data_IF_438627021521
#
_entry.id   IF_438627021521
#
_cell.length_a   1.000
_cell.length_b   1.000
_cell.length_c   1.000
_cell.angle_alpha   90.00
_cell.angle_beta   90.00
_cell.angle_gamma   90.00
#
_symmetry.space_group_name_H-M   'P 1'
#
loop_
_entity.id
_entity.type
_entity.pdbx_description
1 polymer ?
#
# COMPACT_ATOMS: atom_id res chain seq x y z
N UNK A 1 33.19 12.31 19.73
CA UNK A 1 33.78 11.53 18.44
C UNK A 1 32.60 11.27 17.64
N UNK A 2 31.56 10.50 17.84
CA UNK A 2 30.54 10.03 17.03
C UNK A 2 29.54 11.39 16.87
N UNK A 3 28.82 12.04 17.67
CA UNK A 3 28.26 13.35 17.41
C UNK A 3 29.18 14.29 16.25
N UNK A 4 30.23 14.32 15.95
CA UNK A 4 30.81 15.14 15.37
C UNK A 4 30.89 14.70 13.76
N UNK A 5 30.75 13.04 13.76
CA UNK A 5 30.66 12.28 12.66
C UNK A 5 28.92 12.29 12.27
N UNK A 6 28.25 12.49 12.60
CA UNK A 6 26.73 12.33 12.86
C UNK A 6 26.38 14.00 12.35
N UNK A 7 26.94 15.01 12.64
CA UNK A 7 26.97 16.37 12.27
C UNK A 7 27.52 16.92 10.90
N UNK A 8 28.72 16.24 10.64
CA UNK A 8 29.10 16.27 9.39
C UNK A 8 28.58 15.30 8.01
N UNK A 9 28.07 14.23 8.52
CA UNK A 9 27.74 13.32 7.19
C UNK A 9 26.35 13.46 8.03
N UNK A 10 25.60 13.55 8.26
CA UNK A 10 24.11 13.65 8.87
C UNK A 10 23.38 13.56 7.35
N UNK A 11 23.69 14.71 6.57
CA UNK A 11 22.73 14.77 5.13
C UNK A 11 22.78 13.29 4.30
N UNK A 12 24.03 13.31 4.63
CA UNK A 12 24.22 11.77 3.62
C UNK A 12 23.51 10.53 4.20
N UNK A 13 23.32 10.58 5.19
CA UNK A 13 22.98 9.34 6.05
C UNK A 13 21.24 9.35 5.70
N UNK A 14 20.98 10.53 5.84
CA UNK A 14 19.68 11.05 5.35
C UNK A 14 19.22 10.70 4.36
N UNK A 15 20.17 11.22 3.04
CA UNK A 15 19.51 11.15 2.11
C UNK A 15 19.81 9.56 1.58
N UNK A 16 20.67 8.33 2.37
CA UNK A 16 20.92 7.26 1.79
C UNK A 16 19.97 6.51 2.87
N UNK A 17 19.30 6.69 3.87
CA UNK A 17 17.46 6.36 4.06
C UNK A 17 16.93 6.56 3.27
N UNK A 18 16.55 7.42 2.94
CA UNK A 18 15.41 7.98 1.92
C UNK A 18 15.46 7.36 0.11
N UNK A 19 16.44 7.15 0.22
CA UNK A 19 16.99 5.91 -1.07
C UNK A 19 16.63 4.66 -0.63
N UNK A 20 17.06 4.08 0.61
CA UNK A 20 16.33 2.75 0.67
C UNK A 20 15.04 3.09 0.63
N UNK A 21 14.49 3.50 1.92
CA UNK A 21 12.98 3.53 2.15
C UNK A 21 11.80 4.04 0.20
N UNK A 22 12.83 4.81 -0.07
CA UNK A 22 11.98 4.68 -1.72
C UNK A 22 12.02 3.53 -2.69
N UNK A 23 12.94 3.05 -2.61
CA UNK A 23 13.41 1.81 -3.29
C UNK A 23 12.69 0.78 -2.92
N UNK A 24 12.69 0.31 -1.26
CA UNK A 24 11.58 -0.17 -1.05
C UNK A 24 10.39 -0.54 -1.31
N UNK A 25 9.86 0.98 -1.32
CA UNK A 25 8.50 0.87 -1.46
C UNK A 25 8.15 0.77 -3.08
N UNK A 26 9.14 0.82 -3.78
CA UNK A 26 8.79 0.90 -5.56
C UNK A 26 8.80 -0.87 -5.51
N UNK A 27 10.09 -1.49 -5.01
CA UNK A 27 10.45 -3.10 -5.29
C UNK A 27 9.03 -3.46 -4.67
N UNK A 28 8.44 -3.10 -4.08
CA UNK A 28 7.03 -3.70 -3.00
C UNK A 28 5.50 -3.79 -4.19
N UNK A 29 5.91 -2.45 -4.71
CA UNK A 29 4.72 -2.80 -6.00
C UNK A 29 5.15 -3.15 -7.13
N UNK A 30 6.31 -2.72 -7.99
CA UNK A 30 6.55 -2.95 -8.96
C UNK A 30 6.59 -4.48 -9.16
N UNK A 31 7.24 -4.97 -7.91
CA UNK A 31 7.89 -6.73 -8.34
C UNK A 31 7.23 -7.58 -7.52
N UNK A 32 6.73 -7.25 -5.99
CA UNK A 32 6.18 -8.27 -5.16
C UNK A 32 4.80 -7.72 -5.65
N UNK A 33 4.21 -6.82 -6.34
CA UNK A 33 2.50 -6.50 -6.91
C UNK A 33 2.13 -5.82 -5.95
N UNK A 34 2.18 -5.84 -4.62
CA UNK A 34 1.20 -5.20 -4.15
C UNK A 34 0.83 -4.17 -3.67
N UNK A 35 -0.47 -3.68 -3.95
CA UNK A 35 -1.40 -2.82 -4.08
C UNK A 35 -1.16 -1.94 -3.08
N UNK A 36 -0.61 -0.40 -3.12
CA UNK A 36 -0.43 0.31 -2.07
C UNK A 36 -2.26 0.88 -1.40
N UNK A 37 -2.71 0.91 0.13
CA UNK A 37 -3.74 1.66 0.63
C UNK A 37 -3.41 3.12 0.41
N UNK A 38 -4.71 3.69 0.85
CA UNK A 38 -4.81 5.27 0.55
C UNK A 38 -3.28 5.86 1.69
N UNK A 39 -3.60 5.36 2.84
CA UNK A 39 -2.53 6.12 3.74
C UNK A 39 -0.67 5.36 3.36
N UNK A 40 -0.66 4.58 2.71
CA UNK A 40 0.77 4.20 2.36
C UNK A 40 1.41 5.52 1.31
N UNK A 41 -0.01 5.83 0.21
CA UNK A 41 -0.17 6.27 -0.52
C UNK A 41 0.29 8.27 -0.30
N UNK A 42 -0.18 8.65 0.58
CA UNK A 42 0.33 9.71 1.82
C UNK A 42 1.78 9.39 2.20
N UNK A 43 2.47 8.29 2.57
CA UNK A 43 3.68 8.44 3.07
C UNK A 43 4.49 8.56 2.03
N UNK A 44 4.08 7.83 0.60
CA UNK A 44 4.73 8.21 -0.87
C UNK A 44 4.75 9.36 -1.33
N UNK A 45 3.62 10.21 -1.10
CA UNK A 45 3.93 11.99 -1.43
C UNK A 45 4.61 12.56 -0.69
N UNK A 46 4.94 12.33 0.54
CA UNK A 46 6.11 12.57 1.79
C UNK A 46 7.32 12.21 1.41
N UNK A 47 7.70 11.15 0.97
CA UNK A 47 8.36 10.18 1.02
C UNK A 47 9.37 10.66 -0.12
N UNK A 48 8.86 10.64 -1.28
CA UNK A 48 9.40 10.89 -2.69
C UNK A 48 10.48 11.84 -2.95
N UNK A 49 9.75 12.38 -2.81
CA UNK A 49 10.24 14.34 -2.98
C UNK A 49 11.79 14.65 -1.90
N UNK A 50 11.89 13.71 -0.83
CA UNK A 50 13.15 13.89 -0.12
C UNK A 50 14.17 13.46 -0.39
N UNK A 51 13.92 12.11 -1.50
CA UNK A 51 15.10 11.74 -2.25
C UNK A 51 15.59 12.53 -2.74
N UNK A 52 14.61 13.56 -4.25
CA UNK A 52 15.54 14.86 -4.95
C UNK A 52 15.68 15.75 -3.57
N UNK A 53 15.57 16.41 -2.61
CA UNK A 53 15.73 17.46 -1.59
C UNK A 53 17.21 17.01 -1.46
N UNK A 54 17.21 15.74 -0.25
CA UNK A 54 18.23 15.35 0.42
C UNK A 54 19.44 15.45 -0.33
N UNK A 55 19.19 14.52 -1.79
CA UNK A 55 19.97 14.79 -3.00
C UNK A 55 20.91 15.74 -3.40
N UNK A 56 20.16 16.77 -3.65
CA UNK A 56 20.85 18.32 -4.19
C UNK A 56 21.46 18.78 -3.04
N UNK A 57 20.79 18.45 -1.37
CA UNK A 57 21.47 19.12 -0.88
C UNK A 57 22.68 18.60 -0.01
N UNK A 58 23.12 17.20 -0.34
CA UNK A 58 23.81 16.48 -0.50
C UNK A 58 25.29 16.92 -1.70
N UNK A 59 25.43 17.12 -2.50
CA UNK A 59 25.89 17.33 -3.47
C UNK A 59 26.27 18.79 -2.97
N UNK A 60 25.42 19.85 -2.54
CA UNK A 60 25.73 21.43 -2.65
C UNK A 60 26.11 21.68 -1.31
N UNK A 61 26.55 20.64 -0.33
CA UNK A 61 26.49 20.73 1.31
C UNK A 61 26.04 21.56 2.17
N UNK A 62 24.35 21.79 1.52
CA UNK A 62 23.46 23.19 2.19
C UNK A 62 22.81 22.80 3.27
N UNK A 63 22.99 22.69 4.63
CA UNK A 63 22.64 22.46 5.78
C UNK A 63 21.41 23.38 6.25
N UNK A 64 21.65 24.22 4.98
CA UNK A 64 19.72 24.94 5.68
C UNK A 64 18.67 24.40 5.12
N UNK A 65 18.95 23.82 4.06
CA UNK A 65 17.87 22.67 3.55
C UNK A 65 16.96 21.76 4.95
N UNK A 66 17.39 21.71 5.56
CA UNK A 66 16.99 20.88 6.81
C UNK A 66 15.82 21.32 7.36
N UNK A 67 15.77 22.81 7.44
CA UNK A 67 14.10 23.63 7.95
C UNK A 67 13.30 23.14 6.91
N UNK A 68 13.56 22.97 5.31
CA UNK A 68 12.21 22.43 4.60
C UNK A 68 11.98 21.36 4.72
N UNK A 69 12.64 20.32 4.76
CA UNK A 69 12.56 18.67 5.18
C UNK A 69 12.02 17.93 6.57
N UNK A 70 12.57 19.11 7.34
CA UNK A 70 12.29 18.37 8.54
C UNK A 70 9.92 18.73 8.74
N UNK A 71 9.03 19.95 8.45
CA UNK A 71 7.95 19.75 8.13
C UNK A 71 7.53 18.41 7.35
N UNK A 72 7.43 18.13 6.00
CA UNK A 72 6.88 16.43 5.20
C UNK A 72 7.36 15.59 6.18
N UNK A 73 8.59 15.46 6.97
CA UNK A 73 9.63 14.20 7.16
C UNK A 73 8.53 14.37 8.89
N UNK A 74 7.65 15.31 9.86
CA UNK A 74 7.06 15.04 10.41
C UNK A 74 5.90 14.96 10.54
N UNK A 75 5.17 15.04 8.92
CA UNK A 75 3.63 14.63 8.65
C UNK A 75 3.92 13.17 8.40
N UNK A 76 4.99 12.72 7.31
CA UNK A 76 5.07 11.44 7.32
C UNK A 76 5.22 10.73 8.20
N UNK A 77 5.46 10.74 9.27
CA UNK A 77 5.82 10.03 10.70
C UNK A 77 5.12 10.10 11.55
N UNK A 78 4.04 11.05 11.78
CA UNK A 78 2.83 11.01 12.23
C UNK A 78 1.77 10.23 11.28
N UNK A 79 1.51 9.87 9.91
CA UNK A 79 0.70 9.16 9.41
C UNK A 79 1.30 7.65 9.67
N UNK A 80 2.60 7.65 9.64
CA UNK A 80 3.12 6.29 9.65
C UNK A 80 2.77 5.27 10.95
N UNK A 81 2.87 6.43 12.22
CA UNK A 81 2.42 6.17 13.48
C UNK A 81 1.23 5.51 13.24
N UNK A 82 0.22 6.34 13.11
CA UNK A 82 -1.13 5.82 12.69
C UNK A 82 -1.07 4.79 11.72
N UNK A 83 -0.50 4.77 11.14
CA UNK A 83 -1.40 3.63 10.35
C UNK A 83 -0.50 2.29 10.72
N UNK A 84 0.68 2.13 11.14
CA UNK A 84 1.12 0.98 12.14
C UNK A 84 0.44 0.91 13.10
N UNK A 85 -0.12 1.65 14.16
CA UNK A 85 -0.92 1.82 15.07
C UNK A 85 -2.76 0.74 14.67
N UNK A 86 -2.98 1.80 13.57
CA UNK A 86 -4.39 0.85 13.19
C UNK A 86 -4.24 -0.21 12.70
N UNK A 87 -2.59 -1.33 11.88
CA UNK A 87 -2.59 -2.28 11.43
C UNK A 87 -2.05 -3.26 13.01
N UNK A 88 -1.61 -3.17 13.94
CA UNK A 88 -1.70 -3.75 15.26
C UNK A 88 -3.03 -3.76 15.95
N UNK A 89 -3.55 -2.45 16.27
CA UNK A 89 -5.10 -2.22 16.83
C UNK A 89 -6.21 -3.22 15.93
N UNK A 90 -5.89 -4.58 16.19
CA UNK A 90 -6.95 -5.65 16.00
C UNK A 90 -8.40 -5.16 17.16
N UNK A 91 -7.74 -4.64 18.20
CA UNK A 91 -8.88 -4.40 19.59
C UNK A 91 -10.20 -3.59 19.29
N UNK A 92 -9.97 -2.94 18.78
CA UNK A 92 -11.34 -1.59 18.13
C UNK A 92 -12.05 -2.21 17.10
N UNK A 93 -12.03 -3.59 16.78
CA UNK A 93 -12.98 -4.87 15.95
C UNK A 93 -14.51 -4.55 15.64
N UNK A 94 -14.83 -3.11 16.47
CA UNK A 94 -16.80 -3.21 15.94
C UNK A 94 -17.07 -1.87 16.04
N UNK A 95 -16.60 -0.49 16.01
CA UNK A 95 -16.61 0.36 15.66
C UNK A 95 -16.32 0.87 14.47
N UNK A 96 -16.95 0.91 13.13
CA UNK A 96 -16.93 1.73 11.84
C UNK A 96 -15.90 1.25 11.31
N UNK A 97 -16.07 -0.05 10.14
CA UNK A 97 -15.77 -0.32 9.03
C UNK A 97 -16.29 0.89 8.47
N UNK A 98 -15.40 2.13 7.98
CA UNK A 98 -15.86 2.62 6.85
C UNK A 98 -16.50 2.22 5.93
N UNK A 99 -17.72 2.36 5.70
CA UNK A 99 -18.10 2.82 4.35
C UNK A 99 -17.84 1.67 3.21
N UNK A 100 -17.69 1.07 2.49
CA UNK A 100 -17.75 0.70 0.73
C UNK A 100 -16.47 1.28 0.08
N UNK A 101 -15.12 1.21 1.03
CA UNK A 101 -14.15 1.44 0.19
C UNK A 101 -13.27 0.87 -1.38
N UNK A 102 -13.60 1.94 -1.96
CA UNK A 102 -12.61 0.91 -3.73
C UNK A 102 -11.54 0.79 -3.29
N UNK A 103 -11.11 -0.10 -3.08
CA UNK A 103 -9.77 -0.89 -2.74
C UNK A 103 -9.44 -1.14 -1.70
N UNK A 104 -8.07 -1.93 -1.58
CA UNK A 104 -7.44 -2.56 -0.22
C UNK A 104 -7.80 -1.85 0.79
N UNK A 105 -8.20 -2.50 1.90
CA UNK A 105 -7.89 -1.69 3.44
C UNK A 105 -7.10 -1.54 4.19
N UNK A 106 -6.51 0.02 4.71
CA UNK A 106 -5.34 0.15 5.24
C UNK A 106 -5.31 -0.41 6.60
N UNK A 107 -5.85 -1.61 6.93
CA UNK A 107 -5.54 -2.59 8.30
C UNK A 107 -5.38 -3.84 7.71
N UNK A 108 -5.23 -4.61 6.64
CA UNK A 108 -4.56 -5.38 5.71
C UNK A 108 -2.88 -5.82 5.84
N UNK A 109 -2.83 -6.73 6.34
CA UNK A 109 -1.28 -7.17 6.70
C UNK A 109 -0.09 -7.71 5.50
N UNK A 110 0.23 -7.42 4.41
CA UNK A 110 0.92 -8.08 3.23
C UNK A 110 2.28 -8.74 4.10
N UNK A 111 3.24 -8.03 4.91
CA UNK A 111 4.09 -8.84 5.55
C UNK A 111 4.26 -8.88 6.71
N UNK A 112 4.38 -9.87 7.42
CA UNK A 112 4.81 -9.95 8.90
C UNK A 112 5.91 -10.60 9.42
N UNK A 113 7.26 -10.04 9.28
CA UNK A 113 8.54 -10.78 9.84
C UNK A 113 8.59 -10.56 11.36
N UNK A 114 9.13 -11.37 11.70
CA UNK A 114 8.85 -11.66 13.29
C UNK A 114 7.94 -11.12 14.03
N UNK A 115 6.74 -11.59 13.27
CA UNK A 115 5.48 -11.02 13.91
C UNK A 115 5.17 -9.67 14.73
N UNK A 116 6.09 -8.68 14.23
CA UNK A 116 6.27 -6.83 14.24
C UNK A 116 6.29 -6.32 13.09
N UNK A 117 7.15 -7.03 12.40
CA UNK A 117 7.70 -6.28 11.17
C UNK A 117 6.87 -6.04 10.48
N UNK A 118 6.24 -4.89 10.26
CA UNK A 118 5.09 -4.50 8.76
C UNK A 118 5.75 -3.54 7.91
N UNK A 119 5.61 -3.60 7.10
CA UNK A 119 5.75 -2.13 5.81
C UNK A 119 5.49 -0.94 6.51
N UNK A 120 4.53 -0.47 7.44
CA UNK A 120 4.12 0.73 7.87
C UNK A 120 5.09 1.06 9.07
N UNK A 121 5.95 -0.40 9.82
CA UNK A 121 6.63 0.09 10.49
C UNK A 121 7.71 0.18 9.94
N UNK A 122 8.62 -0.47 8.60
CA UNK A 122 9.64 0.23 8.22
C UNK A 122 9.53 2.16 7.64
N UNK A 123 8.49 2.01 7.38
CA UNK A 123 8.65 3.76 7.17
C UNK A 123 8.39 4.36 8.11
N UNK A 124 8.43 4.52 9.37
CA UNK A 124 7.64 4.73 10.86
C UNK A 124 9.36 4.60 10.95
N UNK A 125 10.52 3.94 10.83
CA UNK A 125 11.99 4.05 11.41
C UNK A 125 12.56 4.98 10.43
N UNK A 126 12.00 4.96 8.62
CA UNK A 126 13.08 5.52 7.70
C UNK A 126 12.33 6.46 8.20
N UNK A 127 11.42 7.47 8.31
CA UNK A 127 10.70 8.63 8.60
C UNK A 127 11.15 9.30 9.99
N UNK A 128 11.54 8.67 10.96
CA UNK A 128 12.31 8.66 12.17
C UNK A 128 13.64 9.31 12.14
N UNK A 129 14.46 8.09 11.37
CA UNK A 129 15.87 8.18 10.99
C UNK A 129 16.00 9.74 10.17
N UNK A 130 15.35 9.96 8.89
CA UNK A 130 15.66 11.21 8.72
C UNK A 130 15.03 12.42 9.42
N UNK A 131 14.02 12.69 10.59
CA UNK A 131 13.64 13.38 11.22
C UNK A 131 14.87 13.78 12.40
N UNK A 132 15.17 12.50 12.92
CA UNK A 132 16.73 12.71 14.03
C UNK A 132 18.11 13.52 13.11
N UNK A 133 18.19 12.61 12.02
CA UNK A 133 19.28 13.09 11.21
C UNK A 133 19.42 14.85 11.04
N UNK A 134 18.23 15.42 10.27
CA UNK A 134 17.86 16.57 10.15
C UNK A 134 17.50 17.18 11.48
N UNK A 135 16.99 17.20 12.70
CA UNK A 135 17.40 17.78 13.82
C UNK A 135 18.54 18.47 14.50
N UNK A 136 19.65 17.06 14.11
CA UNK A 136 21.12 17.33 14.58
C UNK A 136 21.55 18.43 13.62
N UNK A 137 21.49 17.68 12.07
CA UNK A 137 22.20 18.71 11.10
C UNK A 137 21.84 20.63 11.31
N UNK A 138 20.50 20.99 11.69
CA UNK A 138 19.79 21.95 11.64
C UNK A 138 20.06 22.73 13.37
N UNK A 139 20.26 22.14 14.16
CA UNK A 139 21.11 22.19 15.32
C UNK A 139 22.79 22.92 15.14
N UNK A 140 23.52 22.21 14.44
CA UNK A 140 24.43 22.11 14.26
C UNK A 140 24.85 23.42 13.51
N UNK A 141 24.01 24.02 12.37
CA UNK A 141 24.30 24.94 11.62
C UNK A 141 23.54 26.19 12.35
N UNK A 142 22.73 26.26 13.50
CA UNK A 142 22.40 27.04 14.32
C UNK A 142 23.43 27.61 15.35
N UNK A 143 24.01 26.53 15.83
CA UNK A 143 25.36 26.71 16.67
C UNK A 143 26.64 27.51 15.91
N UNK A 144 26.78 28.01 14.57
CA UNK A 144 27.88 28.76 14.47
C UNK A 144 27.38 30.02 14.57
N UNK A 145 28.55 30.97 14.36
CA UNK A 145 27.75 33.07 14.98
C UNK A 145 27.19 33.02 13.72
N UNK A 146 26.11 33.80 14.00
CA UNK A 146 25.63 34.86 13.02
C UNK A 146 26.13 35.34 12.11
N UNK A 147 27.66 35.61 12.26
CA UNK A 147 28.54 36.74 11.08
C UNK A 147 28.75 35.91 9.96
N UNK A 148 28.50 34.54 9.50
CA UNK A 148 28.17 34.15 7.98
C UNK A 148 27.14 33.84 7.67
N UNK A 149 26.39 34.27 7.83
CA UNK A 149 24.98 34.34 7.38
C UNK A 149 24.88 35.05 6.52
N UNK A 150 25.13 35.49 5.44
CA UNK A 150 24.40 36.49 4.51
C UNK A 150 23.55 35.80 4.02
N UNK A 151 21.98 36.57 3.94
CA UNK A 151 21.06 36.63 3.08
C UNK A 151 20.94 36.14 1.68
N UNK A 152 19.92 34.87 1.93
CA UNK A 152 19.36 34.66 0.36
C UNK A 152 19.39 35.95 -0.35
N UNK A 153 20.07 36.12 -1.50
CA UNK A 153 19.90 37.46 -2.13
C UNK A 153 21.43 38.30 -2.36
N UNK A 154 22.14 38.18 -3.25
CA UNK A 154 23.29 38.30 -4.10
C UNK A 154 24.11 37.85 -4.71
N UNK A 155 24.15 37.48 -5.87
CA UNK A 155 25.42 36.92 -6.59
C UNK A 155 25.86 37.67 -6.88
N UNK A 156 26.84 38.13 -6.35
CA UNK A 156 28.46 39.02 -6.60
C UNK A 156 28.91 39.78 -5.31
N UNK A 157 30.07 39.38 -5.46
CA UNK A 157 31.24 40.11 -4.68
C UNK A 157 31.83 38.77 -3.23
N UNK A 158 33.31 38.81 -3.41
CA UNK A 158 34.23 38.56 -2.10
C UNK A 158 34.13 37.07 -1.81
N UNK A 159 35.10 36.34 -2.42
CA UNK A 159 36.38 35.78 -1.72
C UNK A 159 36.46 36.21 -0.36
N UNK A 160 36.30 35.10 0.51
CA UNK A 160 37.39 34.72 1.68
C UNK A 160 37.16 33.11 2.09
N UNK A 161 37.90 32.94 1.70
CA UNK A 161 39.07 31.74 2.40
C UNK A 161 38.05 30.86 3.48
N UNK A 162 37.59 29.57 2.74
CA UNK A 162 37.18 28.43 3.83
C UNK A 162 37.42 27.40 2.98
N UNK A 163 38.97 26.82 3.15
CA UNK A 163 39.16 25.57 3.08
C UNK A 163 39.49 24.66 3.88
N UNK A 164 39.62 23.34 3.76
CA UNK A 164 39.03 22.33 2.72
C UNK A 164 38.75 21.29 3.43
N UNK A 165 37.43 21.28 2.89
CA UNK A 165 36.54 19.86 3.35
C UNK A 165 36.05 19.32 2.05
N UNK A 166 36.20 19.90 0.81
CA UNK A 166 34.94 19.10 -0.47
C UNK A 166 35.91 19.92 -1.68
N UNK A 167 36.86 19.12 -1.70
CA UNK A 167 37.76 19.11 -2.72
C UNK A 167 37.43 17.41 -3.45
N UNK A 168 36.57 17.56 -4.10
CA UNK A 168 35.88 16.21 -5.00
C UNK A 168 36.20 15.22 -4.68
N UNK A 169 35.52 14.22 -3.97
CA UNK A 169 35.10 12.99 -3.91
C UNK A 169 33.77 12.97 -3.98
N UNK A 170 33.42 12.98 -4.92
CA UNK A 170 32.30 12.52 -6.43
C UNK A 170 31.78 11.12 -5.63
N UNK A 171 33.25 10.50 -5.34
CA UNK A 171 33.16 8.67 -4.77
C UNK A 171 32.10 8.43 -3.71
N UNK A 172 31.88 9.78 -2.82
CA UNK A 172 31.36 9.28 -1.35
C UNK A 172 29.72 9.16 -1.29
N UNK A 173 29.11 10.35 -2.14
CA UNK A 173 27.74 9.98 -2.81
C UNK A 173 27.42 9.09 -3.94
N UNK A 174 28.29 8.39 -4.41
CA UNK A 174 28.33 7.06 -4.87
C UNK A 174 28.71 5.87 -4.49
N UNK A 175 29.37 5.91 -3.93
CA UNK A 175 29.39 4.63 -2.57
C UNK A 175 27.89 4.98 -1.72
N UNK A 176 27.58 5.55 -1.51
CA UNK A 176 26.25 5.81 -0.98
C UNK A 176 25.17 5.13 -1.70
N UNK A 177 25.21 5.47 -3.16
CA UNK A 177 23.93 5.06 -4.42
C UNK A 177 24.58 3.54 -4.55
N UNK A 178 25.84 3.33 -4.50
CA UNK A 178 25.60 1.77 -4.50
C UNK A 178 25.35 0.87 -3.17
N UNK A 179 26.52 1.66 -2.35
CA UNK A 179 25.31 0.64 -0.93
C UNK A 179 23.79 0.40 -0.82
N UNK A 180 23.17 1.85 -0.91
CA UNK A 180 21.75 1.78 -1.06
C UNK A 180 21.33 0.78 -2.06
N UNK A 181 21.75 0.86 -3.38
CA UNK A 181 20.65 -0.45 -4.49
C UNK A 181 21.46 -1.89 -4.20
N UNK A 182 22.91 -2.22 -3.72
CA UNK A 182 22.98 -3.21 -3.33
C UNK A 182 21.92 -3.66 -2.14
N UNK A 183 21.96 -3.12 -0.84
CA UNK A 183 21.29 -3.20 -0.13
C UNK A 183 19.82 -3.41 -0.23
N UNK A 184 18.82 -2.64 -1.01
CA UNK A 184 17.63 -2.71 -1.67
C UNK A 184 17.41 -4.09 -2.43
N UNK A 185 18.83 -4.00 -2.96
CA UNK A 185 18.51 -5.24 -4.00
C UNK A 185 18.72 -6.86 -2.86
N UNK A 186 19.60 -7.01 -2.23
CA UNK A 186 19.64 -8.13 -1.15
C UNK A 186 18.56 -8.47 -0.46
N UNK A 187 17.95 -7.28 0.67
CA UNK A 187 16.51 -7.30 1.14
C UNK A 187 15.28 -7.99 0.26
N UNK A 188 15.55 -7.40 -1.12
CA UNK A 188 14.46 -7.52 -2.09
C UNK A 188 14.28 -9.10 -2.46
N UNK A 189 15.73 -9.14 -2.91
CA UNK A 189 15.81 -11.06 -3.24
C UNK A 189 15.48 -12.16 -2.02
N UNK A 190 15.47 -11.62 -0.54
CA UNK A 190 15.64 -12.53 0.40
C UNK A 190 14.21 -12.30 0.73
N UNK A 191 13.31 -11.15 0.57
CA UNK A 191 11.83 -11.22 0.66
C UNK A 191 10.96 -11.77 -0.19
N UNK A 192 11.55 -11.72 -1.83
CA UNK A 192 10.68 -12.04 -2.73
C UNK A 192 10.67 -14.04 -2.52
N UNK A 193 11.96 -14.20 -1.97
CA UNK A 193 11.88 -15.63 -1.94
C UNK A 193 11.33 -15.88 -0.58
N UNK A 194 11.08 -15.38 0.26
CA UNK A 194 10.80 -15.83 1.52
C UNK A 194 8.91 -15.46 1.78
N UNK A 195 8.27 -14.44 0.81
CA UNK A 195 7.13 -13.96 0.80
C UNK A 195 6.75 -13.93 -0.76
N UNK A 196 6.38 -15.13 -1.69
CA UNK A 196 6.66 -15.26 -2.89
C UNK A 196 5.00 -14.20 -3.22
N UNK A 197 5.09 -13.29 -3.92
CA UNK A 197 4.44 -12.60 -4.44
C UNK A 197 3.33 -13.52 -4.57
N UNK A 198 2.04 -13.46 -3.80
CA UNK A 198 0.83 -14.28 -4.64
C UNK A 198 0.30 -13.53 -6.28
N UNK A 199 0.89 -13.97 -7.01
CA UNK A 199 0.82 -12.70 -8.70
C UNK A 199 -0.95 -12.54 -8.61
N UNK A 200 -1.06 -11.30 -8.71
CA UNK A 200 -2.44 -10.66 -9.02
C UNK A 200 -3.43 -11.38 -9.21
N UNK A 201 -4.10 -12.10 -8.50
CA UNK A 201 -4.97 -13.03 -8.72
C UNK A 201 -4.82 -13.59 -10.24
N UNK A 202 -4.01 -14.87 -10.19
CA UNK A 202 -4.15 -15.90 -11.48
C UNK A 202 -5.18 -17.19 -10.47
N UNK A 203 -6.24 -16.39 -10.98
CA UNK A 203 -7.90 -17.20 -10.55
C UNK A 203 -7.72 -18.55 -11.39
N UNK A 204 -7.04 -19.60 -10.13
CA UNK A 204 -6.61 -20.89 -10.97
C UNK A 204 -8.10 -21.54 -10.70
N UNK A 205 -8.58 -21.24 -11.75
CA UNK A 205 -9.85 -22.03 -12.11
C UNK A 205 -9.84 -23.73 -11.99
N UNK A 206 -10.02 -24.16 -10.52
CA UNK A 206 -10.09 -25.35 -10.36
C UNK A 206 -11.12 -25.69 -11.20
N UNK A 207 -11.34 -26.64 -12.32
CA UNK A 207 -11.97 -27.93 -13.00
C UNK A 207 -12.40 -29.04 -12.09
N UNK A 208 -13.20 -28.99 -11.71
CA UNK A 208 -13.78 -30.00 -10.93
C UNK A 208 -14.63 -31.50 -11.85
N UNK A 209 -13.85 -32.38 -12.34
CA UNK A 209 -14.18 -33.25 -13.22
C UNK A 209 -15.21 -34.38 -12.77
N UNK A 210 -15.88 -34.46 -13.19
CA UNK A 210 -17.02 -35.63 -13.00
C UNK A 210 -17.88 -35.33 -11.79
N UNK A 211 -19.30 -34.52 -12.94
CA UNK A 211 -20.40 -34.22 -12.20
C UNK A 211 -21.45 -35.56 -12.17
N UNK A 212 -21.81 -36.16 -10.74
CA UNK A 212 -22.78 -37.46 -11.00
C UNK A 212 -23.68 -36.51 -9.84
N UNK A 213 -24.53 -35.31 -10.10
CA UNK A 213 -25.51 -34.53 -9.25
C UNK A 213 -26.41 -33.56 -9.99
N UNK A 214 -27.70 -33.80 -9.65
CA UNK A 214 -29.12 -32.66 -10.26
C UNK A 214 -28.35 -31.58 -9.15
N UNK A 215 -28.19 -30.55 -10.11
CA UNK A 215 -28.15 -28.77 -9.23
C UNK A 215 -28.76 -28.37 -8.67
N UNK A 216 -28.77 -28.23 -7.26
CA UNK A 216 -29.90 -27.90 -6.14
C UNK A 216 -29.34 -26.85 -5.31
N UNK A 217 -30.41 -25.62 -5.56
CA UNK A 217 -30.29 -24.19 -5.10
C UNK A 217 -30.59 -24.21 -3.32
N UNK A 218 -29.94 -25.89 -2.95
CA UNK A 218 -30.81 -25.15 -1.13
C UNK A 218 -29.64 -24.44 -0.54
N UNK A 219 -28.87 -23.84 -0.91
CA UNK A 219 -27.93 -23.17 -0.03
C UNK A 219 -27.01 -24.15 0.98
N UNK A 220 -26.50 -25.73 0.50
CA UNK A 220 -25.58 -25.98 1.07
C UNK A 220 -24.52 -26.37 -0.26
N UNK A 221 -23.39 -25.84 -0.18
CA UNK A 221 -22.15 -26.67 -0.83
C UNK A 221 -21.83 -27.68 -0.63
N UNK A 222 -22.08 -28.51 -1.83
CA UNK A 222 -21.26 -30.02 -1.83
C UNK A 222 -20.57 -30.20 -2.71
N UNK A 223 -19.35 -31.44 -2.47
CA UNK A 223 -18.36 -31.65 -3.51
C UNK A 223 -19.11 -32.19 -4.30
N UNK A 224 -18.74 -31.66 -5.49
CA UNK A 224 -18.84 -32.15 -6.94
C UNK A 224 -20.21 -31.64 -7.83
N UNK A 225 -20.58 -30.75 -6.66
CA UNK A 225 -22.11 -30.14 -7.05
C UNK A 225 -22.00 -29.04 -8.39
N UNK A 226 -20.78 -28.44 -8.25
CA UNK A 226 -20.38 -26.85 -8.88
C UNK A 226 -19.44 -27.42 -9.58
N UNK A 227 -18.67 -27.14 -11.50
CA UNK A 227 -17.74 -27.31 -12.64
C UNK A 227 -16.54 -26.65 -11.85
N UNK A 228 -16.93 -25.58 -11.64
CA UNK A 228 -15.61 -24.84 -11.24
C UNK A 228 -15.86 -23.85 -9.70
N UNK A 229 -14.58 -23.91 -8.98
CA UNK A 229 -14.00 -23.39 -8.18
C UNK A 229 -13.24 -22.15 -8.36
N UNK A 230 -13.64 -21.07 -7.86
CA UNK A 230 -12.42 -20.03 -7.54
C UNK A 230 -12.28 -19.92 -5.78
N UNK A 231 -10.89 -20.38 -5.25
CA UNK A 231 -10.61 -19.78 -3.96
C UNK A 231 -9.74 -19.01 -3.89
N UNK A 232 -10.22 -18.00 -2.98
CA UNK A 232 -9.15 -16.95 -2.51
C UNK A 232 -8.48 -17.52 -0.91
N UNK A 233 -7.31 -17.80 -0.57
CA UNK A 233 -6.69 -17.85 0.77
C UNK A 233 -6.55 -16.89 1.30
N UNK A 234 -6.70 -15.06 0.84
CA UNK A 234 -6.54 -13.55 1.10
C UNK A 234 -8.05 -13.46 1.85
N UNK A 235 -8.67 -13.89 0.87
CA UNK A 235 -10.37 -13.53 1.47
C UNK A 235 -11.07 -14.84 2.21
N UNK A 236 -10.14 -15.41 2.22
CA UNK A 236 -11.14 -17.09 2.85
C UNK A 236 -12.98 -17.30 2.43
N UNK A 237 -12.54 -16.80 0.85
CA UNK A 237 -13.67 -16.81 0.56
C UNK A 237 -13.62 -17.60 -1.01
N UNK A 238 -14.08 -18.58 -1.43
CA UNK A 238 -14.93 -19.54 -2.36
C UNK A 238 -16.21 -19.28 -2.80
N UNK A 239 -15.36 -19.11 -4.24
CA UNK A 239 -16.76 -18.96 -5.38
C UNK A 239 -16.46 -20.19 -6.08
N UNK A 240 -18.32 -21.17 -6.25
CA UNK A 240 -18.50 -22.03 -6.99
C UNK A 240 -19.18 -21.66 -8.06
N UNK A 241 -19.61 -22.52 -9.53
CA UNK A 241 -20.27 -21.73 -10.80
C UNK A 241 -20.04 -23.22 -11.61
N UNK A 242 -21.25 -22.95 -12.33
CA UNK A 242 -21.38 -24.28 -13.57
C UNK A 242 -22.89 -23.09 -13.80
N UNK A 243 -22.63 -23.60 -15.27
CA UNK A 243 -23.35 -22.90 -16.59
C UNK A 243 -24.26 -24.01 -16.77
N UNK A 244 -25.46 -23.95 -17.11
CA UNK A 244 -26.10 -24.90 -17.79
C UNK A 244 -27.28 -24.24 -18.92
N UNK A 245 -27.55 -24.41 -20.02
CA UNK A 245 -28.30 -24.16 -20.97
C UNK A 245 -27.73 -22.54 -20.78
N UNK A 246 -28.90 -21.54 -20.08
CA UNK A 246 -28.94 -20.73 -20.63
C UNK A 246 -28.75 -19.52 -19.03
N UNK A 247 -28.40 -20.40 -18.06
CA UNK A 247 -28.42 -19.85 -16.43
C UNK A 247 -27.03 -20.27 -15.84
N UNK A 248 -26.41 -19.33 -14.99
CA UNK A 248 -25.71 -19.25 -14.14
C UNK A 248 -25.80 -19.86 -12.79
N UNK A 249 -25.53 -20.81 -12.68
CA UNK A 249 -25.66 -21.57 -10.69
C UNK A 249 -23.95 -21.08 -10.03
N UNK A 250 -24.17 -20.61 -8.74
CA UNK A 250 -23.07 -19.84 -7.90
C UNK A 250 -23.34 -20.24 -6.83
N UNK A 251 -22.63 -21.03 -5.93
CA UNK A 251 -22.27 -21.00 -4.91
C UNK A 251 -21.39 -19.99 -4.17
N UNK A 252 -21.89 -19.16 -3.48
CA UNK A 252 -20.56 -18.64 -2.78
C UNK A 252 -20.43 -18.71 -0.79
N UNK A 253 -18.69 -19.11 -0.29
CA UNK A 253 -18.92 -19.21 0.91
C UNK A 253 -17.88 -18.28 1.24
N UNK A 254 -18.03 -16.99 2.29
CA UNK A 254 -17.24 -16.70 2.80
C UNK A 254 -17.61 -16.28 4.21
N UNK A 255 -16.49 -16.29 4.87
CA UNK A 255 -16.77 -16.15 6.74
C UNK A 255 -16.82 -14.43 6.50
N UNK A 256 -17.73 -14.36 6.28
CA UNK A 256 -18.36 -12.60 6.97
C UNK A 256 -19.50 -12.75 7.55
N UNK A 257 -20.00 -11.34 8.47
CA UNK A 257 -21.16 -10.96 8.89
C UNK A 257 -22.28 -9.70 8.30
N UNK A 258 -21.16 -9.31 7.24
CA UNK A 258 -21.68 -8.14 6.18
C UNK A 258 -22.59 -8.76 4.60
N UNK A 259 -22.11 -7.86 4.30
CA UNK A 259 -22.82 -8.40 2.47
C UNK A 259 -21.61 -8.46 2.21
N UNK A 260 -21.94 -9.82 0.80
CA UNK A 260 -20.51 -9.69 -0.16
C UNK A 260 -21.41 -9.30 -1.77
N UNK A 261 -20.91 -9.30 -2.28
CA UNK A 261 -21.13 -8.66 -4.06
C UNK A 261 -20.51 -9.69 -5.01
N UNK A 262 -21.14 -9.75 -6.12
CA UNK A 262 -20.14 -10.44 -7.14
C UNK A 262 -20.91 -9.84 -8.26
N UNK A 263 -19.30 -8.85 -9.01
CA UNK A 263 -19.72 -7.97 -10.29
C UNK A 263 -19.48 -8.74 -11.42
N UNK A 264 -20.82 -8.56 -12.53
CA UNK A 264 -20.01 -9.21 -13.57
C UNK A 264 -19.39 -8.07 -14.70
N UNK A 265 -18.60 -7.87 -15.30
CA UNK A 265 -17.91 -7.10 -16.16
C UNK A 265 -17.22 -7.35 -17.17
N UNK A 266 -17.42 -6.89 -18.51
CA UNK A 266 -16.90 -7.12 -19.75
C UNK A 266 -15.97 -5.78 -20.03
N UNK A 267 -15.94 -4.60 -19.82
CA UNK A 267 -15.67 -3.44 -19.75
C UNK A 267 -14.60 -2.59 -18.40
N UNK A 268 -13.29 -2.54 -18.62
CA UNK A 268 -12.42 -1.68 -17.92
C UNK A 268 -12.05 -0.17 -18.55
N UNK A 269 -12.42 0.56 -17.34
CA UNK A 269 -12.06 0.31 -15.90
C UNK A 269 -13.50 0.68 -15.15
N UNK A 270 -13.41 0.04 -13.82
CA UNK A 270 -14.22 0.52 -12.84
C UNK A 270 -15.26 -0.15 -13.30
N UNK A 271 -16.62 -0.30 -12.16
CA UNK A 271 -17.69 -0.27 -11.94
C UNK A 271 -18.89 -0.41 -13.09
N UNK A 272 -18.62 1.07 -13.77
CA UNK A 272 -19.53 1.28 -14.81
C UNK A 272 -20.33 0.37 -15.99
N UNK A 273 -21.28 0.08 -16.21
CA UNK A 273 -21.75 -1.23 -16.67
C UNK A 273 -21.46 -2.72 -16.40
N UNK A 274 -21.39 -2.71 -14.91
CA UNK A 274 -21.01 -3.77 -14.68
C UNK A 274 -22.80 -4.24 -13.81
N UNK A 275 -23.13 -5.65 -14.48
CA UNK A 275 -24.08 -6.00 -13.57
C UNK A 275 -23.54 -6.86 -12.52
N UNK A 276 -24.20 -6.95 -10.95
CA UNK A 276 -23.84 -6.91 -9.63
C UNK A 276 -24.99 -7.43 -8.75
N UNK A 277 -24.60 -8.69 -8.31
CA UNK A 277 -25.81 -9.10 -7.13
C UNK A 277 -25.04 -9.19 -5.91
N UNK A 278 -25.78 -8.46 -5.05
CA UNK A 278 -25.26 -8.54 -3.61
C UNK A 278 -25.93 -8.96 -2.17
N UNK A 279 -25.39 -9.72 -1.79
CA UNK A 279 -26.03 -11.15 -1.31
C UNK A 279 -25.87 -10.51 0.18
N UNK A 280 -26.64 -10.36 1.63
CA UNK A 280 -25.95 -10.79 2.64
C UNK A 280 -27.58 -11.08 3.75
N UNK A 281 -27.17 -11.65 4.81
CA UNK A 281 -27.78 -12.40 5.60
C UNK A 281 -28.30 -11.31 7.13
N UNK A 282 -29.30 -10.96 6.80
CA UNK A 282 -30.44 -10.53 8.02
C UNK A 282 -31.35 -11.32 8.73
N UNK A 283 -31.49 -11.07 10.24
CA UNK A 283 -32.14 -11.92 11.38
C UNK A 283 -32.58 -13.31 10.65
N UNK A 284 -30.88 -14.16 9.71
CA UNK A 284 -31.03 -15.49 9.68
C UNK A 284 -32.02 -15.57 7.93
N UNK A 285 -32.40 -14.49 7.31
CA UNK A 285 -32.98 -14.28 6.04
C UNK A 285 -31.74 -13.81 5.27
N UNK A 286 -31.53 -14.52 4.28
CA UNK A 286 -31.31 -14.29 2.98
C UNK A 286 -32.07 -13.49 1.82
N UNK A 287 -31.38 -11.84 2.18
CA UNK A 287 -31.32 -10.85 1.08
C UNK A 287 -30.53 -11.01 -0.38
N UNK A 288 -31.03 -11.17 -1.67
CA UNK A 288 -29.99 -10.86 -2.76
C UNK A 288 -30.97 -9.90 -3.41
N UNK A 289 -29.76 -8.96 -3.78
CA UNK A 289 -30.10 -7.40 -5.10
C UNK A 289 -29.77 -7.91 -6.17
N UNK A 290 -30.06 -8.04 -7.17
CA UNK A 290 -30.20 -7.61 -8.13
C UNK A 290 -29.78 -5.94 -8.91
N UNK A 291 -28.32 -5.89 -8.91
CA UNK A 291 -28.19 -4.15 -9.00
C UNK A 291 -27.21 -4.01 -10.23
N UNK A 292 -27.41 -2.76 -10.97
CA UNK A 292 -26.82 -2.11 -12.03
C UNK A 292 -25.85 -0.90 -12.16
N UNK A 293 -24.48 -1.23 -12.12
CA UNK A 293 -23.89 0.03 -12.19
C UNK A 293 -23.69 1.09 -13.33
N UNK A 294 -24.24 2.25 -12.30
CA UNK A 294 -24.65 3.44 -13.82
C UNK A 294 -23.46 4.13 -13.73
N UNK A 295 -22.58 4.27 -12.49
CA UNK A 295 -21.80 5.21 -12.68
C UNK A 295 -20.19 4.40 -12.35
N UNK A 296 -19.21 5.16 -12.38
CA UNK A 296 -17.72 4.31 -11.82
C UNK A 296 -17.81 3.96 -10.80
N UNK A 297 -18.47 4.03 -9.93
CA UNK A 297 -18.40 3.48 -8.23
C UNK A 297 -19.70 3.67 -7.30
N UNK A 298 -21.33 3.69 -8.18
CA UNK A 298 -22.51 3.64 -7.68
C UNK A 298 -23.11 2.57 -8.73
N UNK A 299 -24.36 1.96 -7.66
CA UNK A 299 -24.82 1.35 -8.39
C UNK A 299 -26.07 1.56 -8.11
N UNK A 300 -27.58 1.24 -8.35
CA UNK A 300 -28.43 1.00 -8.15
C UNK A 300 -29.63 -0.21 -8.47
N UNK A 301 -30.38 -0.70 -7.99
CA UNK A 301 -31.56 -1.45 -8.49
C UNK A 301 -31.73 -1.54 -9.49
N UNK A 302 -31.32 -3.04 -10.36
CA UNK A 302 -31.88 -2.74 -11.90
C UNK A 302 -33.37 -2.70 -12.79
N UNK A 303 -34.49 -3.03 -11.84
CA UNK A 303 -35.35 -2.96 -11.62
C UNK A 303 -35.73 -1.60 -11.95
N UNK A 304 -35.01 -0.19 -10.54
CA UNK A 304 -35.18 1.09 -10.84
C UNK A 304 -34.98 1.80 -12.22
N UNK A 305 -33.81 0.68 -12.83
CA UNK A 305 -33.53 1.50 -14.06
C UNK A 305 -33.98 0.91 -14.92
N UNK A 306 -35.22 0.37 -14.81
CA UNK A 306 -35.96 -0.53 -16.05
C UNK A 306 -35.34 -1.72 -17.09
N UNK A 307 -34.53 -2.12 -15.80
CA UNK A 307 -33.93 -3.24 -16.05
C UNK A 307 -34.80 -4.39 -16.15
N UNK A 308 -34.50 -5.67 -15.59
CA UNK A 308 -35.18 -6.98 -14.83
C UNK A 308 -34.77 -7.41 -13.57
N UNK A 309 -35.10 -7.94 -13.07
CA UNK A 309 -34.47 -9.09 -11.88
C UNK A 309 -34.03 -10.56 -12.43
N UNK A 310 -32.68 -10.62 -12.49
CA UNK A 310 -32.54 -11.87 -12.91
C UNK A 310 -31.90 -13.08 -12.13
N UNK A 311 -32.63 -12.52 -10.60
CA UNK A 311 -32.44 -13.67 -9.70
C UNK A 311 -33.66 -14.53 -9.93
N UNK A 312 -33.58 -15.88 -10.06
CA UNK A 312 -34.38 -16.75 -10.26
C UNK A 312 -34.92 -17.64 -9.13
N UNK A 313 -33.92 -18.22 -8.78
CA UNK A 313 -33.66 -19.10 -7.52
C UNK A 313 -32.22 -18.41 -5.88
N UNK A 314 -32.96 -19.02 -4.99
CA UNK A 314 -32.28 -18.12 -3.32
C UNK A 314 -32.18 -19.09 -2.19
N UNK A 315 -30.87 -19.36 -1.81
CA UNK A 315 -30.47 -20.68 -0.63
C UNK A 315 -29.46 -19.93 -0.05
N UNK A 316 -29.74 -19.88 1.42
CA UNK A 316 -28.15 -20.02 2.11
C UNK A 316 -28.85 -21.03 3.82
N UNK A 317 -27.58 -21.17 4.37
CA UNK A 317 -27.34 -21.85 5.35
C UNK A 317 -26.57 -21.04 6.36
#
# INVERSE_FOLDING_TARGET
MLQKLFMEYGLYFAWLVSMVATGGSLYFSEVMEFIPCALCWYQRIFMYPLVLILGIASFRNDQRIATYVLPPSIIGLSIAFYHYFLVEQKLLGELESPLCQVGVPCDSKYIEWLGFITIPFMSLIAFTLITIFMVYVRRASQAAPESLVSPVGDERASNKEKDPVFKGSIKLPVIALLLAGAGTLALGFDLSRKYPGEPPTTWAVEQLTEIPGALQVDGLIQEGEYQNLLSSSRLKMNLYWSIRDDRIYCGLRAPTQGWIALGFNTEIPLMRGADIIIAYVKDGQLSLEDSYANSRTGHQMDIQQGGRDDILEKASS
#
